data_IF_571958353318
#
_entry.id   IF_571958353318
#
_cell.length_a   1.000
_cell.length_b   1.000
_cell.length_c   1.000
_cell.angle_alpha   90.00
_cell.angle_beta   90.00
_cell.angle_gamma   90.00
#
_symmetry.space_group_name_H-M   'P 1'
#
loop_
_entity.id
_entity.type
_entity.pdbx_description
1 polymer ?
#
# COMPACT_ATOMS: atom_id res chain seq x y z
N UNK A 1 4.30 -21.36 -21.48
CA UNK A 1 4.12 -20.29 -21.42
C UNK A 1 4.62 -20.22 -19.31
N UNK A 2 5.22 -19.41 -19.39
CA UNK A 2 6.23 -18.77 -17.85
C UNK A 2 4.77 -18.26 -17.20
N UNK A 3 4.77 -18.62 -15.43
CA UNK A 3 3.51 -17.27 -14.59
C UNK A 3 3.84 -15.84 -15.44
N UNK A 4 5.32 -15.80 -15.47
CA UNK A 4 5.27 -14.69 -16.02
C UNK A 4 4.98 -13.74 -17.06
N UNK A 5 4.73 -14.85 -18.42
CA UNK A 5 3.67 -14.93 -19.54
C UNK A 5 2.78 -14.30 -19.62
N UNK A 6 1.56 -13.97 -18.26
CA UNK A 6 0.34 -14.37 -18.20
C UNK A 6 0.03 -12.99 -17.32
N UNK A 7 0.78 -12.41 -16.66
CA UNK A 7 0.53 -11.17 -15.57
C UNK A 7 1.66 -9.87 -16.30
N UNK A 8 1.23 -9.26 -17.27
CA UNK A 8 2.04 -7.55 -16.50
C UNK A 8 3.04 -7.61 -17.07
N UNK A 9 3.66 -6.25 -16.70
CA UNK A 9 5.11 -5.77 -16.89
C UNK A 9 5.64 -6.60 -15.09
N UNK A 10 6.93 -5.98 -15.06
CA UNK A 10 7.49 -6.20 -13.87
C UNK A 10 6.98 -5.17 -12.87
N UNK A 11 5.82 -4.27 -13.11
CA UNK A 11 5.32 -3.32 -12.35
C UNK A 11 3.99 -3.70 -11.76
N UNK A 12 3.13 -4.11 -12.76
CA UNK A 12 1.92 -4.86 -12.81
C UNK A 12 2.03 -6.26 -11.13
N UNK A 13 3.50 -6.99 -11.81
CA UNK A 13 3.21 -7.99 -10.87
C UNK A 13 3.39 -7.20 -9.26
N UNK A 14 4.46 -6.24 -9.30
CA UNK A 14 4.58 -5.70 -7.73
C UNK A 14 3.18 -4.85 -7.54
N UNK A 15 2.09 -4.84 -8.01
CA UNK A 15 1.00 -4.00 -7.92
C UNK A 15 -0.16 -5.47 -7.48
N UNK A 16 0.28 -6.44 -7.77
CA UNK A 16 -0.52 -7.45 -7.66
C UNK A 16 -0.26 -7.82 -6.59
N UNK A 17 1.10 -7.48 -6.22
CA UNK A 17 1.79 -8.50 -4.68
C UNK A 17 1.22 -7.80 -3.62
N UNK A 18 1.16 -6.38 -3.77
CA UNK A 18 0.43 -5.01 -3.20
C UNK A 18 -0.67 -5.42 -2.75
N UNK A 19 -1.81 -5.57 -3.67
CA UNK A 19 -2.70 -5.73 -3.37
C UNK A 19 -3.27 -6.94 -2.84
N UNK A 20 -2.64 -8.15 -2.92
CA UNK A 20 -3.06 -9.64 -2.24
C UNK A 20 -2.08 -9.11 -0.54
N UNK A 21 -1.52 -8.55 -0.71
CA UNK A 21 -1.25 -8.57 1.09
C UNK A 21 -2.11 -7.42 1.77
N UNK A 22 -2.62 -6.77 0.81
CA UNK A 22 -3.43 -5.67 1.63
C UNK A 22 -5.29 -6.32 1.91
N UNK A 23 -5.20 -7.05 0.56
CA UNK A 23 -6.51 -8.05 1.01
C UNK A 23 -6.06 -9.44 1.96
N UNK A 24 -5.06 -9.88 2.39
CA UNK A 24 -4.94 -11.28 3.14
C UNK A 24 -4.86 -10.62 4.24
N UNK A 25 -4.38 -8.82 4.24
CA UNK A 25 -4.35 -8.00 5.98
C UNK A 25 -6.04 -8.03 6.11
N UNK A 26 -6.73 -7.93 5.36
CA UNK A 26 -8.24 -7.04 5.29
C UNK A 26 -8.99 -8.35 6.11
N UNK A 27 -8.99 -9.60 5.53
CA UNK A 27 -9.15 -11.06 5.80
C UNK A 27 -8.86 -11.43 7.14
N UNK A 28 -7.91 -10.93 7.42
CA UNK A 28 -6.77 -11.46 8.93
C UNK A 28 -8.13 -11.47 9.95
N UNK A 29 -9.20 -10.62 10.27
CA UNK A 29 -10.26 -10.59 11.69
C UNK A 29 -11.04 -11.30 11.52
N UNK A 30 -11.14 -12.12 9.89
CA UNK A 30 -12.58 -12.19 10.09
C UNK A 30 -12.91 -12.76 8.60
N UNK A 31 -14.49 -12.60 8.09
CA UNK A 31 -14.80 -12.15 6.42
C UNK A 31 -14.79 -10.92 6.23
N UNK A 32 -14.26 -10.47 4.70
CA UNK A 32 -14.08 -8.99 4.30
C UNK A 32 -15.71 -8.52 4.73
N UNK A 33 -16.07 -7.49 5.34
CA UNK A 33 -17.11 -7.00 5.41
C UNK A 33 -17.38 -6.11 3.81
N UNK A 34 -18.68 -5.42 3.65
CA UNK A 34 -19.06 -4.05 3.07
C UNK A 34 -17.87 -2.99 2.69
N UNK A 35 -17.64 -2.58 3.84
CA UNK A 35 -17.22 -1.69 3.89
C UNK A 35 -15.67 -1.86 3.76
N UNK A 36 -14.50 -3.03 3.72
CA UNK A 36 -13.07 -3.24 3.75
C UNK A 36 -13.35 -3.48 1.98
N UNK A 37 -14.58 -4.45 1.49
CA UNK A 37 -14.70 -4.37 0.40
C UNK A 37 -14.95 -2.93 -0.69
N UNK A 38 -15.22 -1.91 -0.33
CA UNK A 38 -14.99 -0.54 -0.77
C UNK A 38 -13.69 -0.43 -0.88
N UNK A 39 -12.64 -0.31 0.10
CA UNK A 39 -11.48 0.18 -0.01
C UNK A 39 -10.61 -0.78 -1.14
N UNK A 40 -10.96 -2.12 -0.67
CA UNK A 40 -10.49 -2.80 -1.65
C UNK A 40 -10.32 -2.67 -3.23
N UNK A 41 -11.56 -2.19 -3.67
CA UNK A 41 -12.09 -1.65 -4.85
C UNK A 41 -11.61 -0.43 -4.75
N UNK A 42 -11.38 0.31 -4.24
CA UNK A 42 -10.76 1.67 -4.28
C UNK A 42 -8.54 1.27 -4.66
N UNK A 43 -7.91 0.70 -3.77
CA UNK A 43 -6.35 -0.20 -3.78
C UNK A 43 -6.71 -0.72 -4.92
N UNK A 44 -7.48 -1.48 -5.88
CA UNK A 44 -7.64 -2.19 -6.89
C UNK A 44 -7.25 -1.25 -7.78
N UNK A 45 -8.30 -0.68 -8.19
CA UNK A 45 -8.37 0.89 -9.18
C UNK A 45 -6.68 1.55 -9.11
N UNK A 46 -6.33 1.94 -7.92
CA UNK A 46 -5.48 2.78 -7.94
C UNK A 46 -4.38 1.95 -8.35
N UNK A 47 -3.95 0.30 -8.54
CA UNK A 47 -3.00 0.04 -8.31
C UNK A 47 -3.26 -1.18 -9.73
N UNK A 48 -3.97 -0.66 -10.61
CA UNK A 48 -4.42 -1.17 -11.92
C UNK A 48 -4.61 -2.94 -12.10
N UNK A 49 -5.59 -3.34 -10.72
CA UNK A 49 -6.00 -4.80 -10.83
C UNK A 49 -7.02 -4.59 -11.75
N UNK A 50 -7.41 -5.60 -12.84
CA UNK A 50 -8.61 -5.68 -13.31
C UNK A 50 -9.46 -6.84 -12.25
N UNK A 51 -10.56 -6.95 -12.89
CA UNK A 51 -11.30 -7.55 -12.24
C UNK A 51 -11.35 -9.11 -12.06
N UNK A 52 -10.69 -9.61 -12.94
CA UNK A 52 -10.21 -11.31 -12.93
C UNK A 52 -9.17 -11.56 -12.10
N UNK A 53 -8.37 -10.21 -12.16
CA UNK A 53 -7.19 -10.34 -10.65
C UNK A 53 -7.76 -9.99 -9.43
N UNK A 54 -8.61 -9.44 -9.37
CA UNK A 54 -9.39 -8.66 -8.22
C UNK A 54 -9.77 -10.39 -7.89
N UNK A 55 -10.36 -10.96 -8.80
CA UNK A 55 -11.10 -12.11 -8.21
C UNK A 55 -10.50 -13.35 -7.63
N UNK A 56 -9.27 -13.36 -8.23
CA UNK A 56 -8.45 -14.52 -8.11
C UNK A 56 -7.84 -14.30 -6.75
N UNK A 57 -7.30 -13.00 -6.48
CA UNK A 57 -6.74 -12.60 -5.49
C UNK A 57 -7.45 -12.13 -3.80
N UNK A 58 -9.01 -12.05 -4.10
CA UNK A 58 -9.90 -12.34 -3.18
C UNK A 58 -10.19 -13.85 -2.55
N UNK A 59 -10.17 -14.55 -3.55
CA UNK A 59 -10.18 -16.05 -3.50
C UNK A 59 -8.94 -16.86 -2.96
N UNK A 60 -7.51 -16.38 -3.25
CA UNK A 60 -6.29 -16.86 -2.65
C UNK A 60 -5.23 -16.07 -3.11
N UNK A 61 -5.35 -15.04 -1.46
CA UNK A 61 -4.10 -13.68 -1.47
C UNK A 61 -2.98 -14.61 -1.59
N UNK A 62 -2.41 -15.47 -0.83
CA UNK A 62 -0.94 -16.77 -0.78
C UNK A 62 -0.86 -16.86 -1.91
N UNK A 63 -1.96 -17.36 -2.99
CA UNK A 63 -1.25 -17.09 -4.53
C UNK A 63 0.33 -16.15 -4.81
N UNK A 64 -0.29 -15.45 -4.09
CA UNK A 64 0.53 -14.22 -4.95
C UNK A 64 1.46 -13.36 -3.95
N UNK A 65 2.42 -14.23 -3.50
CA UNK A 65 3.76 -14.26 -2.65
C UNK A 65 3.97 -12.53 -2.81
N UNK A 66 4.05 -11.83 -2.24
CA UNK A 66 5.07 -10.45 -1.73
C UNK A 66 6.45 -11.09 -1.44
N UNK A 67 7.45 -11.01 -2.29
CA UNK A 67 8.68 -10.55 -2.04
C UNK A 67 9.57 -10.18 -0.44
N UNK A 68 10.02 -11.63 -0.01
CA UNK A 68 10.03 -10.72 1.45
C UNK A 68 11.33 -10.21 1.15
N UNK A 69 11.43 -8.80 1.93
CA UNK A 69 12.73 -8.25 2.25
C UNK A 69 12.91 -8.22 3.71
N UNK A 70 14.11 -8.75 3.92
CA UNK A 70 14.49 -9.05 5.68
C UNK A 70 14.98 -7.87 5.95
N UNK A 71 15.46 -6.74 4.95
CA UNK A 71 16.15 -5.64 5.78
C UNK A 71 15.21 -4.29 5.73
N UNK A 72 15.48 -3.74 7.08
CA UNK A 72 14.62 -2.58 6.56
C UNK A 72 14.52 -1.91 5.47
N UNK A 73 15.39 -1.58 5.21
CA UNK A 73 15.58 -0.46 3.74
C UNK A 73 14.14 -1.32 2.64
N UNK A 74 14.73 -2.61 2.57
CA UNK A 74 13.84 -3.10 1.74
C UNK A 74 12.31 -3.16 2.18
N UNK A 75 12.03 -3.19 3.20
CA UNK A 75 10.32 -2.98 3.85
C UNK A 75 10.19 -1.53 3.55
N UNK A 76 11.16 -0.04 3.24
CA UNK A 76 10.85 0.82 3.03
C UNK A 76 11.02 0.83 1.56
N UNK A 77 11.40 -0.01 0.94
CA UNK A 77 11.11 0.30 -0.51
C UNK A 77 9.48 0.01 -1.07
N UNK A 78 9.43 -1.03 -0.13
CA UNK A 78 8.11 -1.44 -0.29
C UNK A 78 7.07 -1.26 -0.33
N UNK A 79 7.63 -0.05 0.76
CA UNK A 79 6.34 0.70 1.31
C UNK A 79 6.27 2.34 0.63
N UNK A 80 7.61 2.42 0.05
CA UNK A 80 7.70 4.06 -0.69
C UNK A 80 7.07 3.26 -2.25
N UNK A 81 7.30 2.30 -2.80
CA UNK A 81 6.23 1.74 -4.26
C UNK A 81 4.97 1.67 -4.12
N UNK A 82 4.51 1.08 -2.89
CA UNK A 82 2.90 0.88 -2.44
C UNK A 82 2.37 2.54 -2.34
N UNK A 83 2.92 3.47 -1.73
CA UNK A 83 2.54 5.04 -1.72
C UNK A 83 2.58 5.76 -2.72
N UNK A 84 3.62 6.03 -3.60
CA UNK A 84 3.82 6.09 -5.10
C UNK A 84 2.58 6.01 -6.10
N UNK A 85 1.94 5.00 -5.85
CA UNK A 85 0.96 4.40 -6.54
C UNK A 85 -0.64 4.84 -6.02
N UNK A 86 -0.75 4.51 -4.58
CA UNK A 86 -2.00 4.94 -4.10
C UNK A 86 -2.04 6.25 -3.89
N UNK A 87 -0.60 7.37 -3.99
CA UNK A 87 -1.32 8.62 -3.53
C UNK A 87 -1.41 9.20 -4.96
N UNK A 88 -0.93 9.14 -6.09
CA UNK A 88 -1.49 9.26 -7.18
C UNK A 88 -2.13 10.38 -7.63
N UNK A 89 -3.62 10.28 -6.87
CA UNK A 89 -4.30 10.99 -7.30
C UNK A 89 -4.46 12.04 -6.09
N UNK A 90 -3.53 12.19 -4.98
CA UNK A 90 -3.22 13.06 -3.88
C UNK A 90 -4.57 12.97 -2.97
N UNK A 91 -5.04 11.33 -2.96
CA UNK A 91 -6.13 11.25 -1.86
C UNK A 91 -5.89 10.25 -1.34
N UNK A 92 -6.28 9.68 0.03
CA UNK A 92 -6.60 8.72 1.01
C UNK A 92 -7.25 8.78 2.12
N UNK A 93 -8.43 8.27 1.89
CA UNK A 93 -9.35 8.33 2.94
C UNK A 93 -9.03 7.51 4.72
N UNK A 94 -9.28 8.59 5.43
CA UNK A 94 -9.31 7.97 7.22
C UNK A 94 -9.40 6.18 7.16
N UNK A 95 -10.34 5.84 6.36
CA UNK A 95 -11.03 4.62 6.63
C UNK A 95 -9.37 3.72 5.63
N UNK A 96 -8.85 4.36 5.16
CA UNK A 96 -7.82 3.74 3.79
C UNK A 96 -6.12 3.93 4.29
N UNK A 97 -6.25 4.28 5.64
CA UNK A 97 -5.19 4.57 6.17
C UNK A 97 -4.42 3.41 7.21
N UNK A 98 -6.14 2.85 8.07
CA UNK A 98 -6.04 1.47 8.41
C UNK A 98 -5.16 0.40 7.90
N UNK A 99 -5.92 0.37 6.67
CA UNK A 99 -5.32 -0.77 6.17
C UNK A 99 -3.69 -0.54 5.30
N UNK A 100 -3.39 0.76 5.76
CA UNK A 100 -1.32 0.54 5.07
C UNK A 100 -1.08 0.47 6.49
N UNK A 101 -1.09 0.93 7.81
CA UNK A 101 -1.00 0.96 9.06
C UNK A 101 -0.73 -0.98 9.17
N UNK A 102 -2.34 -1.38 8.85
CA UNK A 102 -1.70 -3.35 8.75
C UNK A 102 -0.42 -3.75 7.84
N UNK A 103 -1.05 -3.23 6.52
CA UNK A 103 0.12 -3.28 5.37
C UNK A 103 2.46 -2.99 6.43
N UNK A 104 2.07 -1.86 6.89
CA UNK A 104 3.13 -1.59 7.25
C UNK A 104 3.87 -2.75 8.56
N UNK A 105 2.55 -3.28 9.01
CA UNK A 105 2.54 -4.08 10.54
C UNK A 105 3.25 -5.45 9.63
N UNK A 106 2.32 -5.71 8.39
CA UNK A 106 2.61 -6.73 7.82
C UNK A 106 3.99 -6.79 7.04
N UNK A 107 4.21 -5.83 6.64
CA UNK A 107 6.05 -5.46 6.26
C UNK A 107 7.40 -6.32 7.53
N UNK A 108 6.68 -5.87 8.26
CA UNK A 108 7.57 -6.38 9.89
C UNK A 108 8.11 -4.94 10.63
N UNK A 109 7.34 -3.95 10.83
CA UNK A 109 7.30 -2.79 11.56
C UNK A 109 6.68 -3.40 12.72
N UNK A 110 7.31 -2.20 13.95
CA UNK A 110 6.35 -2.12 14.71
C UNK A 110 5.68 -1.92 15.17
N UNK A 111 3.83 -1.54 15.98
CA UNK A 111 2.59 -0.84 15.65
C UNK A 111 3.52 0.27 16.09
N UNK A 112 4.11 1.13 17.07
CA UNK A 112 4.29 2.31 16.97
C UNK A 112 4.96 3.07 15.64
N UNK A 113 5.98 2.05 15.38
CA UNK A 113 6.93 2.57 14.18
C UNK A 113 5.93 2.66 13.05
N UNK A 114 5.03 1.65 12.73
CA UNK A 114 4.28 1.87 11.63
C UNK A 114 3.02 3.45 11.90
N UNK A 115 2.69 3.40 12.48
CA UNK A 115 2.11 4.63 13.11
C UNK A 115 2.69 5.76 12.50
N UNK A 116 4.08 6.11 12.66
CA UNK A 116 5.00 6.74 12.74
C UNK A 116 5.32 7.43 10.90
N UNK A 117 5.77 5.94 10.47
CA UNK A 117 5.95 5.85 9.03
C UNK A 117 4.82 6.15 8.39
N UNK A 118 3.37 5.80 8.49
CA UNK A 118 1.99 5.97 7.56
C UNK A 118 1.78 7.43 7.71
N UNK A 119 2.18 8.16 8.52
CA UNK A 119 1.57 9.34 8.70
C UNK A 119 2.79 10.46 8.39
N UNK A 120 3.98 10.02 8.11
CA UNK A 120 5.28 10.77 7.42
C UNK A 120 4.81 10.51 5.98
N UNK A 121 4.90 9.29 5.78
CA UNK A 121 4.58 9.03 3.97
C UNK A 121 3.53 9.77 3.68
N UNK A 122 2.21 9.80 4.43
CA UNK A 122 1.37 10.65 4.16
C UNK A 122 1.81 12.26 3.79
N UNK A 123 2.54 12.91 4.70
CA UNK A 123 2.67 14.03 4.62
C UNK A 123 4.12 14.18 3.46
N UNK A 124 4.92 13.47 3.37
CA UNK A 124 5.39 13.56 2.09
C UNK A 124 4.90 13.16 0.76
N UNK A 125 4.00 12.45 0.76
CA UNK A 125 3.20 12.15 -0.68
C UNK A 125 2.21 13.46 -0.64
N UNK A 126 1.39 13.68 0.39
CA UNK A 126 0.77 15.10 0.25
C UNK A 126 1.59 16.77 -0.31
N UNK A 127 2.92 16.17 -0.28
CA UNK A 127 3.81 17.66 -0.34
C UNK A 127 4.05 18.42 0.67
N UNK A 128 4.08 20.13 0.63
CA UNK A 128 5.01 20.58 1.74
C UNK A 128 3.66 21.74 1.78
N UNK A 129 3.54 21.52 2.75
CA UNK A 129 2.32 22.83 2.97
C UNK A 129 2.37 24.27 2.70
N UNK A 130 1.76 25.16 2.45
CA UNK A 130 2.14 26.71 2.57
C UNK A 130 2.61 27.06 4.21
N UNK A 131 2.48 26.55 5.09
CA UNK A 131 2.67 26.41 6.50
C UNK A 131 4.55 26.14 6.72
N UNK A 132 4.88 24.76 6.00
CA UNK A 132 5.88 24.38 6.20
C UNK A 132 6.82 24.73 5.31
N UNK A 133 6.68 25.48 4.09
CA UNK A 133 7.29 26.26 3.01
C UNK A 133 7.69 27.33 3.89
N UNK A 134 6.77 28.06 4.63
CA UNK A 134 7.03 29.52 5.38
C UNK A 134 7.87 29.13 6.56
N UNK A 135 7.80 28.12 7.16
CA UNK A 135 8.62 27.38 8.00
C UNK A 135 10.15 27.55 7.82
N UNK A 136 9.77 26.62 6.62
CA UNK A 136 11.76 26.70 6.07
C UNK A 136 12.19 27.68 5.61
N UNK A 137 11.33 28.89 4.66
CA UNK A 137 12.28 30.39 4.07
C UNK A 137 12.88 30.54 5.52
N UNK A 138 11.84 30.87 6.70
CA UNK A 138 12.02 31.39 7.72
C UNK A 138 13.18 30.89 9.22
N UNK A 139 13.86 29.38 8.60
CA UNK A 139 14.14 28.94 9.63
C UNK A 139 15.84 29.31 8.97
N UNK A 140 16.72 30.26 9.95
CA UNK A 140 18.15 30.94 9.86
C UNK A 140 18.63 29.39 10.48
N UNK A 141 19.93 29.20 9.59
CA UNK A 141 21.00 28.13 9.48
C UNK A 141 21.40 27.52 10.18
#
# INVERSE_FOLDING_TARGET
MSFSDLFGTGEHLRNLGHFAAIVNLAAADGEINKYEEAQLKRFARKLDIGEDEYTKVLKNPNAFPIHPNNSVEGRLERLYDLFRIIYSDHDIEEEEEELLRKYAIGLGFSPSVSEGIIKRSIQIFSGMSFEDYRYLLNKEK
#
